data_IF_604367678902
#
_entry.id   IF_604367678902
#
_cell.length_a   1.000
_cell.length_b   1.000
_cell.length_c   1.000
_cell.angle_alpha   90.00
_cell.angle_beta   90.00
_cell.angle_gamma   90.00
#
_symmetry.space_group_name_H-M   'P 1'
#
loop_
_entity.id
_entity.type
_entity.pdbx_description
1 polymer ?
#
# COMPACT_ATOMS: atom_id res chain seq x y z
N UNK A 1 18.98 -44.12 5.97
CA UNK A 1 20.01 -43.47 5.22
C UNK A 1 19.85 -43.03 3.75
N UNK A 2 19.57 -41.93 3.23
CA UNK A 2 19.06 -40.25 3.71
C UNK A 2 18.64 -39.76 2.37
N UNK A 3 17.49 -39.32 2.50
CA UNK A 3 17.31 -38.15 1.59
C UNK A 3 18.13 -36.82 1.86
N UNK A 4 18.17 -36.95 -0.31
CA UNK A 4 18.43 -35.68 -0.41
C UNK A 4 17.36 -34.89 -1.08
N UNK A 5 17.18 -33.20 -0.20
CA UNK A 5 15.87 -32.37 -0.81
C UNK A 5 16.90 -31.40 -1.73
N UNK A 6 17.11 -30.97 -2.51
CA UNK A 6 16.60 -30.18 -3.63
C UNK A 6 15.69 -29.20 -3.06
N UNK A 7 15.83 -28.29 -2.24
CA UNK A 7 15.48 -26.64 -2.52
C UNK A 7 16.13 -25.80 -2.57
N UNK A 8 16.22 -25.16 -3.98
CA UNK A 8 16.81 -24.32 -5.15
C UNK A 8 16.07 -22.81 -4.21
N UNK A 9 15.83 -22.40 -3.33
CA UNK A 9 15.05 -21.07 -3.12
C UNK A 9 16.69 -19.78 -3.71
N UNK A 10 16.47 -19.60 -5.47
CA UNK A 10 17.19 -18.23 -5.56
C UNK A 10 16.81 -17.44 -4.90
N UNK A 11 17.46 -16.61 -3.96
CA UNK A 11 17.31 -15.41 -3.45
C UNK A 11 17.40 -14.23 -4.80
N UNK A 12 16.67 -13.84 -5.02
CA UNK A 12 17.16 -12.94 -5.54
C UNK A 12 17.68 -11.56 -5.68
N UNK A 13 18.58 -11.56 -6.12
CA UNK A 13 19.64 -10.09 -5.05
C UNK A 13 18.69 -8.92 -5.01
N UNK A 14 18.96 -8.04 -4.33
CA UNK A 14 18.74 -6.65 -3.86
C UNK A 14 18.87 -5.86 -4.88
N UNK A 15 18.37 -5.93 -5.81
CA UNK A 15 18.74 -4.62 -6.94
C UNK A 15 18.64 -3.22 -5.97
N UNK A 16 20.18 -2.76 -6.12
CA UNK A 16 20.50 -1.36 -5.92
C UNK A 16 19.85 -0.34 -7.51
N UNK A 17 19.45 0.54 -6.58
CA UNK A 17 18.72 1.63 -7.79
C UNK A 17 17.89 1.48 -8.45
N UNK A 18 16.64 1.01 -8.13
CA UNK A 18 15.34 0.96 -8.37
C UNK A 18 14.55 2.31 -8.50
N UNK A 19 14.43 3.27 -9.68
CA UNK A 19 14.27 4.06 -10.13
C UNK A 19 12.41 4.30 -10.20
N UNK A 20 12.07 5.31 -9.40
CA UNK A 20 10.61 5.28 -9.17
C UNK A 20 10.09 5.45 -10.89
N UNK A 21 8.80 4.97 -11.15
CA UNK A 21 8.34 5.04 -12.82
C UNK A 21 8.19 6.70 -13.02
N UNK A 22 8.28 6.81 -14.54
CA UNK A 22 8.47 8.59 -14.90
C UNK A 22 9.33 9.41 -14.31
N UNK A 23 10.36 8.76 -13.36
CA UNK A 23 11.74 9.35 -13.48
C UNK A 23 12.62 9.39 -14.03
N UNK A 24 12.64 8.71 -15.18
CA UNK A 24 13.59 8.34 -16.54
C UNK A 24 12.99 9.93 -17.37
N UNK A 25 13.91 10.50 -18.34
CA UNK A 25 13.34 11.25 -19.34
C UNK A 25 12.54 10.65 -20.52
N UNK A 26 13.04 9.80 -20.54
CA UNK A 26 11.96 8.90 -21.63
C UNK A 26 11.16 8.05 -21.33
N UNK A 27 10.81 7.71 -20.14
CA UNK A 27 9.78 7.18 -19.58
C UNK A 27 8.86 8.04 -19.64
N UNK A 28 7.89 7.62 -20.22
CA UNK A 28 6.35 7.96 -20.72
C UNK A 28 5.06 7.91 -19.74
N UNK A 29 5.48 6.37 -19.18
CA UNK A 29 4.67 6.29 -18.23
C UNK A 29 4.69 7.29 -16.65
N UNK A 30 3.43 7.19 -16.08
CA UNK A 30 2.59 8.23 -15.12
C UNK A 30 3.11 7.19 -13.75
N UNK A 31 3.63 7.65 -12.93
CA UNK A 31 3.43 7.14 -11.55
C UNK A 31 2.47 8.36 -10.51
N UNK A 32 1.23 8.17 -9.65
CA UNK A 32 1.07 8.74 -8.95
C UNK A 32 1.47 8.84 -7.89
N UNK A 33 2.07 9.83 -6.82
CA UNK A 33 2.44 9.57 -5.61
C UNK A 33 1.92 10.94 -4.72
N UNK A 34 1.66 10.57 -3.53
CA UNK A 34 1.46 10.85 -2.11
C UNK A 34 2.13 11.44 -1.08
N UNK A 35 2.30 12.89 -1.15
CA UNK A 35 2.85 13.25 0.56
C UNK A 35 2.05 13.40 1.51
N UNK A 36 2.62 12.38 2.30
CA UNK A 36 2.07 12.07 3.31
C UNK A 36 1.52 13.37 4.53
N UNK A 37 1.97 13.99 4.57
CA UNK A 37 2.33 15.10 5.29
C UNK A 37 1.03 16.47 4.92
N UNK A 38 1.09 16.76 3.26
CA UNK A 38 -0.12 17.25 2.99
C UNK A 38 -1.13 17.19 2.21
N UNK A 39 -0.94 15.60 2.25
CA UNK A 39 -2.18 15.06 2.08
C UNK A 39 -2.22 15.49 -0.09
N UNK A 40 -1.76 15.34 -0.41
CA UNK A 40 -1.65 16.08 -1.94
C UNK A 40 -0.97 15.32 -2.95
N UNK A 41 -1.54 15.01 -4.09
CA UNK A 41 -0.93 14.22 -5.03
C UNK A 41 -0.33 14.93 -6.48
N UNK A 42 0.92 14.24 -6.74
CA UNK A 42 2.47 14.41 -7.46
C UNK A 42 1.38 13.52 -8.57
N UNK A 43 2.98 13.47 -9.67
CA UNK A 43 2.89 12.46 -10.96
C UNK A 43 4.09 12.95 -11.47
N UNK A 44 5.06 11.10 -11.46
CA UNK A 44 6.42 11.55 -11.88
C UNK A 44 5.96 11.06 -13.92
N UNK A 45 6.50 11.63 -14.39
CA UNK A 45 6.41 11.36 -15.81
C UNK A 45 8.03 12.01 -16.81
N UNK A 46 8.14 11.53 -17.58
CA UNK A 46 9.64 11.97 -18.52
C UNK A 46 10.35 12.80 -17.60
N UNK A 47 10.89 12.24 -16.29
CA UNK A 47 11.90 12.35 -15.37
C UNK A 47 11.29 13.94 -14.97
N UNK A 48 9.96 14.32 -14.56
CA UNK A 48 9.71 15.93 -13.97
C UNK A 48 8.63 14.75 -13.14
N UNK A 49 8.46 15.96 -12.16
CA UNK A 49 7.13 16.28 -10.55
C UNK A 49 6.56 17.25 -11.41
N UNK A 50 5.03 16.63 -11.67
CA UNK A 50 4.03 17.47 -11.26
C UNK A 50 2.59 17.58 -10.70
N UNK A 51 1.69 18.56 -10.25
CA UNK A 51 0.85 18.51 -9.22
C UNK A 51 -0.47 18.00 -10.05
N UNK A 52 -1.06 17.30 -8.95
CA UNK A 52 -2.33 16.23 -9.56
C UNK A 52 -3.09 17.39 -10.75
N UNK A 53 -3.49 17.92 -10.17
CA UNK A 53 -4.25 19.31 -11.28
C UNK A 53 -3.33 19.65 -12.69
N UNK A 54 -2.38 18.90 -13.44
CA UNK A 54 -1.77 18.84 -14.22
C UNK A 54 -1.98 17.72 -14.91
N UNK A 55 -2.18 16.46 -14.27
CA UNK A 55 -2.92 15.51 -15.18
C UNK A 55 -3.32 15.21 -16.26
N UNK A 56 -3.31 15.04 -17.23
CA UNK A 56 -4.03 15.11 -18.25
C UNK A 56 -5.39 14.76 -18.20
N UNK A 57 -6.39 15.38 -19.04
CA UNK A 57 -7.96 15.38 -18.33
C UNK A 57 -8.49 13.83 -18.39
N UNK A 58 -7.75 12.98 -19.61
CA UNK A 58 -8.21 11.47 -19.75
C UNK A 58 -7.99 10.46 -18.60
N UNK A 59 -7.08 10.81 -18.25
CA UNK A 59 -6.63 10.03 -16.68
C UNK A 59 -7.68 10.86 -15.50
N UNK A 60 -7.92 11.97 -15.50
CA UNK A 60 -8.97 12.20 -14.30
C UNK A 60 -10.22 11.30 -14.54
N UNK A 61 -10.95 11.45 -15.84
CA UNK A 61 -12.06 10.63 -16.41
C UNK A 61 -11.45 9.26 -16.04
N UNK A 62 -10.36 8.87 -16.29
CA UNK A 62 -10.19 7.01 -15.77
C UNK A 62 -10.68 6.72 -14.58
N UNK A 63 -9.76 7.92 -13.63
CA UNK A 63 -9.83 7.82 -11.60
C UNK A 63 -10.87 8.32 -11.31
N UNK A 64 -11.95 8.92 -12.14
CA UNK A 64 -13.37 9.34 -11.43
C UNK A 64 -14.14 7.89 -12.38
N UNK A 65 -14.28 7.31 -12.75
CA UNK A 65 -15.08 6.43 -13.24
C UNK A 65 -14.52 5.18 -12.47
N UNK A 66 -13.33 4.53 -11.99
CA UNK A 66 -13.18 3.63 -11.11
C UNK A 66 -13.75 4.28 -9.47
N UNK A 67 -13.48 5.51 -8.97
CA UNK A 67 -14.10 5.98 -8.11
C UNK A 67 -15.93 5.44 -7.99
N UNK A 68 -16.41 5.54 -9.02
CA UNK A 68 -17.73 5.77 -9.27
C UNK A 68 -18.25 4.57 -9.46
N UNK A 69 -17.27 3.48 -9.96
CA UNK A 69 -17.65 1.76 -9.81
C UNK A 69 -17.49 1.50 -8.25
N UNK A 70 -17.09 1.97 -7.62
CA UNK A 70 -16.59 1.70 -6.51
C UNK A 70 -17.77 2.45 -5.51
N UNK A 71 -19.07 2.10 -5.04
CA UNK A 71 -19.67 2.39 -4.31
C UNK A 71 -19.69 2.92 -2.93
N UNK A 72 -19.10 2.49 -2.35
CA UNK A 72 -18.19 2.44 -0.94
C UNK A 72 -17.24 3.83 -0.58
N UNK A 73 -16.57 3.97 -1.86
CA UNK A 73 -15.87 5.09 -1.93
C UNK A 73 -16.59 6.35 -2.40
N UNK A 74 -16.94 6.21 -3.46
CA UNK A 74 -17.93 7.06 -4.01
C UNK A 74 -18.70 7.44 -3.08
N UNK A 75 -19.80 6.61 -2.06
CA UNK A 75 -20.42 7.56 -1.17
C UNK A 75 -19.21 8.37 0.18
N UNK A 76 -18.50 7.54 0.17
CA UNK A 76 -17.44 8.32 1.65
C UNK A 76 -16.84 9.62 1.37
N UNK A 77 -16.58 9.25 -0.57
CA UNK A 77 -15.84 11.14 -1.10
C UNK A 77 -16.69 12.11 -1.20
N UNK A 78 -18.39 11.76 -1.18
CA UNK A 78 -19.65 12.49 -1.54
C UNK A 78 -19.68 13.46 -0.62
N UNK A 79 -19.52 12.56 0.84
CA UNK A 79 -19.72 12.75 2.31
C UNK A 79 -18.78 13.62 2.75
N UNK A 80 -17.53 13.58 2.29
CA UNK A 80 -16.32 14.21 2.77
C UNK A 80 -16.18 15.65 2.16
N UNK A 81 -16.25 16.07 0.80
CA UNK A 81 -15.65 16.49 -0.19
C UNK A 81 -17.01 17.72 -0.82
N UNK A 82 -17.82 16.45 -0.74
CA UNK A 82 -19.11 17.28 -1.12
C UNK A 82 -19.80 16.81 -2.79
N UNK A 83 -18.24 16.96 -3.93
CA UNK A 83 -18.47 16.05 -4.72
C UNK A 83 -17.49 15.42 -5.64
N UNK A 84 -17.59 14.49 -6.23
CA UNK A 84 -16.52 13.87 -7.05
C UNK A 84 -15.74 14.57 -7.45
N UNK A 85 -15.28 15.31 -8.17
CA UNK A 85 -14.60 15.78 -8.27
C UNK A 85 -13.32 16.63 -7.48
N UNK A 86 -14.63 17.13 -6.49
CA UNK A 86 -13.56 17.75 -5.10
C UNK A 86 -12.36 16.85 -4.63
N UNK A 87 -13.48 15.60 -4.67
CA UNK A 87 -12.47 14.49 -3.63
C UNK A 87 -11.63 13.62 -4.79
N UNK A 88 -11.37 14.02 -5.98
CA UNK A 88 -11.00 13.12 -7.18
C UNK A 88 -9.39 12.69 -6.17
N UNK A 89 -8.38 13.95 -6.15
CA UNK A 89 -7.37 13.92 -5.76
C UNK A 89 -6.90 13.01 -4.41
N UNK A 90 -8.15 12.98 -2.88
CA UNK A 90 -7.89 12.24 -1.92
C UNK A 90 -8.33 10.93 -2.49
N UNK A 91 -8.84 10.67 -3.45
CA UNK A 91 -9.42 9.29 -3.79
C UNK A 91 -8.14 8.91 -4.14
N UNK A 92 -7.79 9.69 -5.16
CA UNK A 92 -6.38 8.92 -5.76
C UNK A 92 -5.18 8.91 -4.85
N UNK A 93 -4.65 9.87 -3.83
CA UNK A 93 -4.19 9.56 -2.69
C UNK A 93 -3.79 8.11 -2.22
N UNK A 94 -5.38 7.79 -1.32
CA UNK A 94 -5.28 6.84 -1.18
C UNK A 94 -5.11 5.09 -1.94
N UNK A 95 -5.22 5.50 -3.16
CA UNK A 95 -5.20 4.27 -3.83
C UNK A 95 -4.37 3.92 -4.78
N UNK A 96 -3.01 4.74 -5.38
CA UNK A 96 -2.20 4.97 -6.57
C UNK A 96 -1.05 6.69 -5.52
N UNK A 97 -0.59 6.38 -4.32
CA UNK A 97 -0.03 7.07 -3.61
C UNK A 97 1.39 6.90 -2.97
N UNK A 98 1.47 5.40 -3.57
CA UNK A 98 2.88 4.83 -3.19
C UNK A 98 4.17 5.47 -4.07
N UNK A 99 5.10 5.52 -4.47
CA UNK A 99 5.97 5.91 -4.93
C UNK A 99 6.98 4.78 -5.20
N UNK A 100 6.70 4.12 -6.29
CA UNK A 100 7.57 3.17 -6.84
C UNK A 100 7.61 2.61 -7.88
N UNK A 101 8.81 1.37 -8.53
CA UNK A 101 8.70 1.57 -10.46
C UNK A 101 7.79 1.09 -11.04
N UNK A 102 6.52 0.99 -10.53
CA UNK A 102 5.71 0.17 -11.40
C UNK A 102 4.82 1.32 -11.72
N UNK A 103 4.53 1.73 -13.14
CA UNK A 103 3.60 2.94 -13.41
C UNK A 103 1.98 2.87 -12.81
N UNK A 104 1.48 3.83 -12.34
CA UNK A 104 -0.04 3.48 -12.14
C UNK A 104 -0.76 4.07 -13.63
N UNK A 105 -0.67 4.05 -14.33
CA UNK A 105 -0.60 4.79 -15.50
C UNK A 105 0.27 4.53 -16.44
N UNK A 106 0.00 3.79 -17.72
CA UNK A 106 0.23 3.33 -18.48
C UNK A 106 -0.18 3.21 -20.37
N UNK A 107 -0.13 3.75 -21.41
CA UNK A 107 -1.03 3.04 -22.26
C UNK A 107 -2.71 3.07 -22.42
N UNK A 108 -2.93 4.22 -21.55
CA UNK A 108 -4.25 4.64 -21.78
C UNK A 108 -5.09 3.52 -20.71
N UNK A 109 -4.03 2.79 -20.35
CA UNK A 109 -4.28 1.94 -18.81
C UNK A 109 -4.13 2.48 -17.54
N UNK A 110 -5.12 2.37 -16.22
CA UNK A 110 -4.88 2.36 -14.77
C UNK A 110 -4.41 1.22 -14.48
N UNK A 111 -3.65 1.34 -14.20
CA UNK A 111 -2.67 -0.14 -12.78
C UNK A 111 -3.95 -0.62 -11.46
N UNK A 112 -3.63 -1.92 -11.25
CA UNK A 112 -4.27 -2.26 -10.50
C UNK A 112 -3.83 -1.49 -9.08
N UNK A 113 -4.52 -1.35 -7.69
CA UNK A 113 -5.41 -0.55 -6.78
C UNK A 113 -3.14 -0.87 -6.03
N UNK A 114 -2.57 -0.02 -6.00
CA UNK A 114 -1.48 -0.23 -5.14
C UNK A 114 -1.78 -0.89 -3.21
N UNK A 115 -0.91 -1.36 -2.78
CA UNK A 115 -1.34 -1.32 -1.33
C UNK A 115 -0.93 -0.31 -0.48
N UNK A 116 -1.32 1.17 -1.30
CA UNK A 116 -0.86 1.87 -0.22
C UNK A 116 -1.95 2.33 0.74
N UNK A 117 -1.19 2.19 1.91
CA UNK A 117 -1.63 2.70 3.31
C UNK A 117 -1.53 4.10 3.66
N UNK A 118 -3.01 4.93 3.31
CA UNK A 118 -2.57 6.41 3.19
C UNK A 118 -2.55 7.40 4.21
N UNK A 119 -2.92 6.72 5.31
CA UNK A 119 -3.32 6.59 6.85
C UNK A 119 -2.66 5.64 7.88
N UNK A 120 -2.06 5.40 8.38
CA UNK A 120 -1.41 4.18 9.32
C UNK A 120 -1.86 5.26 10.59
N UNK A 121 -2.72 5.73 10.95
CA UNK A 121 -3.07 6.47 12.68
C UNK A 121 -3.59 5.34 12.84
N UNK A 122 -2.85 4.56 13.67
CA UNK A 122 -3.46 3.79 14.33
C UNK A 122 -4.59 3.77 15.72
N UNK A 123 -5.15 3.76 16.06
CA UNK A 123 -6.42 2.45 15.65
C UNK A 123 -7.25 2.20 15.03
N UNK A 124 -7.27 4.02 14.35
CA UNK A 124 -8.44 4.40 14.02
C UNK A 124 -7.82 4.46 12.02
N UNK A 125 -8.21 3.29 11.01
CA UNK A 125 -7.64 3.35 9.71
C UNK A 125 -8.49 4.00 8.69
N UNK A 126 -7.39 4.52 7.40
CA UNK A 126 -8.66 5.28 6.71
C UNK A 126 -9.54 4.94 6.33
N UNK A 127 -10.89 5.22 6.05
CA UNK A 127 -11.87 4.42 5.57
C UNK A 127 -11.53 3.97 4.39
N UNK A 128 -10.61 4.30 3.47
CA UNK A 128 -10.15 3.79 2.46
C UNK A 128 -10.19 2.39 2.28
N UNK A 129 -9.83 1.59 3.43
CA UNK A 129 -9.30 0.37 3.66
C UNK A 129 -11.09 -0.71 3.69
N UNK A 130 -12.13 -0.04 3.48
CA UNK A 130 -13.32 -0.32 3.42
C UNK A 130 -14.34 -0.17 1.62
N UNK A 131 -13.00 0.02 0.76
CA UNK A 131 -13.14 0.48 -0.63
C UNK A 131 -12.76 -0.98 -1.17
N UNK A 132 -13.74 -1.19 -2.48
CA UNK A 132 -14.07 -2.61 -2.83
C UNK A 132 -12.75 -3.06 -3.83
N UNK A 133 -11.93 -2.25 -3.69
CA UNK A 133 -10.48 -2.85 -4.27
C UNK A 133 -9.30 -2.49 -3.74
N UNK A 134 -9.45 -1.80 -2.59
CA UNK A 134 -7.56 -1.58 -1.22
C UNK A 134 -8.01 -3.23 -1.08
N UNK A 135 -7.78 -4.02 -1.58
CA UNK A 135 -7.42 -5.84 -1.30
C UNK A 135 -6.04 -5.79 -0.99
N UNK A 136 -5.42 -5.34 0.07
CA UNK A 136 -4.33 -5.62 1.02
C UNK A 136 -3.81 -7.37 0.52
N UNK A 137 -3.07 -7.70 -0.54
CA UNK A 137 -2.86 -9.17 -0.32
C UNK A 137 -1.52 -9.59 -0.47
N UNK A 138 -0.87 -10.46 0.06
CA UNK A 138 0.25 -10.78 0.06
C UNK A 138 0.23 -12.93 0.00
N UNK A 139 1.32 -12.96 -0.75
CA UNK A 139 1.26 -14.86 -1.21
C UNK A 139 -0.46 -15.06 -1.71
N UNK A 140 -1.33 -14.29 -2.57
CA UNK A 140 -2.61 -14.75 -3.10
C UNK A 140 -3.44 -14.45 -2.07
N UNK A 141 -3.24 -14.63 -0.46
CA UNK A 141 -3.94 -14.43 0.85
C UNK A 141 -4.80 -12.62 0.59
N UNK A 142 -5.75 -12.94 0.69
CA UNK A 142 -6.41 -11.15 1.30
C UNK A 142 -6.16 -10.91 2.62
N UNK A 143 -5.79 -10.33 3.15
CA UNK A 143 -5.59 -9.50 4.51
C UNK A 143 -6.74 -8.26 5.01
N UNK A 144 -7.05 -9.01 5.97
CA UNK A 144 -7.84 -8.26 6.66
C UNK A 144 -7.73 -6.66 7.30
N UNK A 145 -8.28 -6.12 7.29
CA UNK A 145 -7.99 -4.72 7.96
C UNK A 145 -7.00 -5.10 9.24
N UNK A 146 -7.49 -5.65 10.17
CA UNK A 146 -6.96 -6.17 11.80
C UNK A 146 -5.71 -6.66 11.32
N UNK A 147 -5.39 -7.50 10.35
CA UNK A 147 -4.31 -8.19 10.30
C UNK A 147 -3.34 -6.69 9.52
N UNK A 148 -3.92 -5.96 8.98
CA UNK A 148 -2.72 -5.09 8.35
C UNK A 148 -2.55 -4.25 9.64
N UNK A 149 -3.37 -3.77 10.27
CA UNK A 149 -3.40 -2.95 11.24
C UNK A 149 -2.04 -3.40 12.81
N UNK A 150 -2.20 -5.08 12.58
CA UNK A 150 -1.17 -5.53 13.42
C UNK A 150 0.62 -5.40 12.75
N UNK A 151 0.07 -5.54 11.31
CA UNK A 151 1.73 -5.70 10.72
C UNK A 151 2.29 -4.29 10.72
N UNK A 152 1.44 -3.42 10.39
CA UNK A 152 1.71 -1.87 10.77
C UNK A 152 2.42 -1.76 12.24
N UNK A 153 2.07 -2.29 13.01
CA UNK A 153 2.48 -2.25 14.66
C UNK A 153 3.89 -2.99 14.72
N UNK A 154 4.27 -4.20 14.26
CA UNK A 154 4.70 -4.94 13.98
C UNK A 154 6.03 -4.51 13.49
N UNK A 155 5.68 -3.66 12.15
CA UNK A 155 6.71 -2.68 11.20
C UNK A 155 7.34 -1.58 12.18
N UNK A 156 6.12 -0.88 12.97
CA UNK A 156 6.63 0.16 13.79
C UNK A 156 7.46 -0.57 15.21
N UNK A 157 7.53 -1.90 15.63
CA UNK A 157 8.52 -2.29 16.70
C UNK A 157 7.80 -2.19 17.81
N UNK A 158 6.30 -2.30 18.00
CA UNK A 158 5.70 -2.11 19.18
C UNK A 158 5.83 -3.57 20.13
N UNK A 159 5.90 -3.53 21.09
CA UNK A 159 5.80 -4.33 21.84
C UNK A 159 4.91 -5.28 21.75
N UNK A 160 4.65 -6.22 22.40
CA UNK A 160 3.01 -7.47 22.69
C UNK A 160 2.26 -6.38 23.48
N UNK A 161 3.09 -6.17 24.73
CA UNK A 161 2.15 -5.04 25.38
C UNK A 161 1.47 -3.81 24.65
N UNK A 162 2.34 -3.08 24.34
CA UNK A 162 1.90 -1.78 23.26
C UNK A 162 0.32 -2.30 22.47
N UNK A 163 0.66 -3.66 21.90
CA UNK A 163 0.24 -3.90 20.65
C UNK A 163 -1.38 -4.75 21.40
N UNK A 164 -1.50 -5.22 22.66
CA UNK A 164 -2.65 -6.15 23.06
C UNK A 164 -3.01 -4.48 23.82
N UNK A 165 -2.59 -3.45 24.47
CA UNK A 165 -3.55 -2.35 24.89
C UNK A 165 -4.10 -1.24 23.96
N UNK A 166 -3.45 -1.13 22.47
CA UNK A 166 -4.38 -0.49 21.20
C UNK A 166 -5.22 -1.36 21.21
N UNK A 167 -5.29 -2.68 20.82
CA UNK A 167 -6.13 -3.41 20.51
C UNK A 167 -7.24 -3.76 21.47
N UNK A 168 -7.03 -3.46 22.60
CA UNK A 168 -7.98 -4.14 23.93
C UNK A 168 -7.87 -5.50 23.95
N UNK A 169 -6.83 -6.19 23.52
CA UNK A 169 -6.98 -7.91 23.47
C UNK A 169 -5.86 -8.08 24.53
N UNK A 170 -6.23 -9.77 24.88
CA UNK A 170 -4.99 -10.52 25.23
C UNK A 170 -3.99 -10.92 24.80
N UNK A 171 -2.87 -11.16 25.03
CA UNK A 171 -1.56 -12.01 24.43
C UNK A 171 -1.84 -13.13 24.06
N UNK A 172 -2.94 -13.96 24.77
CA UNK A 172 -2.75 -15.54 23.52
C UNK A 172 -3.68 -15.09 22.67
N UNK A 173 -4.78 -14.00 22.23
CA UNK A 173 -5.69 -13.43 21.30
C UNK A 173 -4.36 -12.54 20.00
N UNK A 174 -3.55 -12.02 20.87
CA UNK A 174 -2.35 -11.50 20.02
C UNK A 174 -1.68 -12.32 19.36
N UNK A 175 -1.18 -13.62 20.13
CA UNK A 175 -0.59 -14.69 19.48
C UNK A 175 -1.30 -15.42 18.59
N UNK A 176 -2.79 -15.73 18.94
CA UNK A 176 -3.06 -16.57 17.37
C UNK A 176 -3.21 -15.66 16.38
N UNK A 177 -3.33 -14.15 16.40
CA UNK A 177 -3.53 -12.91 15.15
C UNK A 177 -2.07 -13.31 14.69
N UNK A 178 -0.90 -13.52 15.61
CA UNK A 178 0.33 -13.37 15.00
C UNK A 178 0.73 -14.58 13.87
N UNK A 179 0.16 -15.84 14.77
CA UNK A 179 0.06 -17.26 13.94
C UNK A 179 -0.42 -17.00 12.56
N UNK A 180 -1.72 -16.80 12.98
CA UNK A 180 -2.43 -16.27 11.47
C UNK A 180 -1.29 -15.60 9.94
N UNK A 181 -1.03 -14.26 11.02
CA UNK A 181 -0.52 -13.86 9.73
C UNK A 181 0.98 -14.68 8.97
N UNK A 182 1.66 -15.36 9.95
CA UNK A 182 2.46 -16.23 9.50
C UNK A 182 2.09 -17.20 8.68
N UNK A 183 0.86 -17.69 8.75
CA UNK A 183 0.34 -18.75 7.65
C UNK A 183 0.05 -18.43 6.86
N UNK A 184 -0.47 -17.03 6.64
CA UNK A 184 -0.53 -16.18 5.22
C UNK A 184 0.39 -15.79 4.59
N UNK A 185 1.41 -15.34 5.32
CA UNK A 185 2.48 -15.05 4.68
C UNK A 185 3.48 -16.27 4.45
N UNK A 186 3.12 -17.69 4.95
CA UNK A 186 4.27 -18.58 4.46
C UNK A 186 5.69 -18.32 5.35
N UNK A 187 5.70 -17.72 6.29
CA UNK A 187 6.90 -17.72 6.69
C UNK A 187 7.02 -17.97 8.31
N UNK A 188 8.49 -17.99 8.86
CA UNK A 188 8.28 -18.91 10.21
C UNK A 188 8.98 -17.73 11.08
N UNK A 189 9.60 -16.61 10.95
CA UNK A 189 9.85 -15.37 11.65
C UNK A 189 9.35 -13.84 11.18
N UNK A 190 9.21 -13.32 12.52
CA UNK A 190 8.80 -12.08 12.48
C UNK A 190 9.72 -11.18 11.50
N UNK A 191 10.90 -11.45 11.46
CA UNK A 191 11.84 -10.77 10.32
C UNK A 191 11.78 -11.12 8.58
N UNK A 192 11.56 -12.32 8.66
CA UNK A 192 10.70 -12.90 7.08
C UNK A 192 9.73 -12.24 7.24
N UNK A 193 8.63 -12.08 8.07
CA UNK A 193 7.22 -11.36 7.61
C UNK A 193 7.35 -10.00 7.75
N UNK A 194 8.33 -9.17 8.05
CA UNK A 194 8.15 -7.87 7.70
C UNK A 194 9.27 -7.81 6.13
N UNK A 195 10.14 -8.08 5.90
CA UNK A 195 10.91 -8.32 4.70
C UNK A 195 9.81 -8.59 4.05
N UNK A 196 8.60 -9.54 3.52
CA UNK A 196 7.68 -9.96 2.90
C UNK A 196 6.80 -8.75 2.73
N UNK A 197 6.51 -8.15 4.10
CA UNK A 197 5.31 -6.92 3.67
C UNK A 197 5.87 -5.56 3.40
N UNK A 198 7.13 -5.29 3.49
CA UNK A 198 7.58 -4.42 2.59
C UNK A 198 7.65 -4.87 1.35
N UNK A 199 8.51 -5.75 0.88
CA UNK A 199 8.76 -6.16 -0.43
C UNK A 199 7.22 -5.88 -1.55
N UNK A 200 6.21 -6.64 -0.33
CA UNK A 200 4.90 -6.45 -1.22
C UNK A 200 3.97 -5.17 -0.89
N UNK A 201 4.58 -4.11 -0.85
CA UNK A 201 4.22 -2.57 -0.04
C UNK A 201 3.25 -2.68 0.77
N UNK A 202 3.34 -3.25 1.72
CA UNK A 202 2.35 -3.18 2.49
C UNK A 202 2.43 -2.24 3.15
N UNK A 203 3.85 -2.64 3.73
CA UNK A 203 4.16 -1.45 5.27
C UNK A 203 5.61 -0.92 4.96
N UNK A 204 5.22 0.19 5.23
CA UNK A 204 6.66 1.11 5.10
C UNK A 204 7.76 1.37 6.45
N UNK A 205 9.09 0.88 6.29
CA UNK A 205 9.33 0.80 7.75
C UNK A 205 10.34 2.06 7.70
N UNK A 206 10.27 2.81 8.47
CA UNK A 206 10.97 4.21 8.78
C UNK A 206 12.55 3.53 8.48
N UNK A 207 13.71 4.43 8.00
CA UNK A 207 14.74 4.35 7.66
C UNK A 207 15.58 4.70 8.90
N UNK A 208 16.45 4.39 9.91
CA UNK A 208 16.65 4.66 11.06
C UNK A 208 17.33 5.98 10.77
N UNK A 209 16.76 7.06 11.77
CA UNK A 209 17.50 8.15 11.58
C UNK A 209 18.93 8.12 12.15
N UNK A 210 19.76 7.97 11.18
CA UNK A 210 21.41 7.84 11.50
C UNK A 210 21.59 9.35 11.86
#
# INVERSE_FOLDING_TARGET
MEANLNNSHQSTPFSINILAAGMHPEDSNIELWGDKRTKKVFFTQNGNTKPFSKLPHKYHVMLLEQMQNDKVAFKEILKQHGSALNGLEAYTFCKYGALDSSPDLSDDELAKCENFLCNSQLPNPCACLKWKKITVRSNGNTLTTREIQLLELIGQKKSNKEITEIFNISENTLKTHRDNLHKKFKVQSEQELILEAVSDHIIQTQPKNI
#
